data_IF_460682010515
#
_entry.id   IF_460682010515
#
_cell.length_a   1.000
_cell.length_b   1.000
_cell.length_c   1.000
_cell.angle_alpha   90.00
_cell.angle_beta   90.00
_cell.angle_gamma   90.00
#
_symmetry.space_group_name_H-M   'P 1'
#
loop_
_entity.id
_entity.type
_entity.pdbx_description
1 polymer ?
#
# COMPACT_ATOMS: atom_id res chain seq x y z
N UNK A 1 -24.13 -7.19 19.96
CA UNK A 1 -22.80 -8.05 20.95
C UNK A 1 -22.26 -9.33 19.61
N UNK A 2 -21.06 -8.93 19.55
CA UNK A 2 -20.58 -10.00 18.37
C UNK A 2 -20.36 -10.66 19.06
N UNK A 3 -20.80 -11.80 18.20
CA UNK A 3 -20.23 -13.74 18.25
C UNK A 3 -18.81 -13.59 18.18
N UNK A 4 -18.34 -14.60 19.46
CA UNK A 4 -16.87 -15.24 19.32
C UNK A 4 -16.48 -15.83 18.17
N UNK A 5 -15.20 -15.53 17.75
CA UNK A 5 -14.56 -16.22 16.72
C UNK A 5 -14.38 -17.87 17.01
N UNK A 6 -14.87 -18.69 15.83
CA UNK A 6 -14.35 -20.04 15.72
C UNK A 6 -13.11 -20.64 15.51
N UNK A 7 -12.70 -21.06 16.13
CA UNK A 7 -11.36 -21.93 16.11
C UNK A 7 -11.39 -23.43 15.79
N UNK A 8 -11.14 -23.68 14.62
CA UNK A 8 -10.48 -25.43 14.43
C UNK A 8 -9.48 -25.49 14.28
N UNK A 9 -9.12 -27.18 14.33
CA UNK A 9 -7.80 -27.51 14.11
C UNK A 9 -7.95 -28.75 13.37
N UNK A 10 -7.33 -28.90 12.48
CA UNK A 10 -6.96 -29.96 11.69
C UNK A 10 -5.92 -29.97 10.85
N UNK A 11 -4.61 -30.98 11.53
CA UNK A 11 -3.14 -31.33 11.09
C UNK A 11 -2.49 -29.94 10.67
N UNK A 12 -2.11 -29.11 12.21
CA UNK A 12 -0.97 -28.21 12.62
C UNK A 12 -1.18 -26.48 12.12
N UNK A 13 -2.56 -26.84 11.21
CA UNK A 13 -3.03 -24.76 10.82
C UNK A 13 -4.00 -24.73 12.03
N UNK A 14 -4.09 -23.08 12.85
CA UNK A 14 -4.94 -22.53 13.53
C UNK A 14 -5.16 -22.05 12.42
N UNK A 15 -6.67 -21.56 11.85
CA UNK A 15 -7.45 -21.03 11.31
C UNK A 15 -8.28 -20.00 12.30
N UNK A 16 -7.97 -18.81 12.64
CA UNK A 16 -9.64 -17.90 13.05
C UNK A 16 -10.15 -16.90 12.01
N UNK A 17 -11.09 -17.55 11.98
CA UNK A 17 -11.85 -16.93 10.67
C UNK A 17 -13.01 -15.52 11.87
N UNK A 18 -12.63 -14.41 11.24
CA UNK A 18 -13.64 -13.53 12.50
C UNK A 18 -14.98 -13.69 11.76
N UNK A 19 -16.15 -13.93 12.49
CA UNK A 19 -17.48 -14.14 12.04
C UNK A 19 -18.29 -13.03 11.86
N UNK A 20 -17.77 -11.80 11.97
CA UNK A 20 -18.13 -10.22 11.20
C UNK A 20 -17.68 -9.62 10.51
N UNK A 21 -17.95 -9.12 9.46
CA UNK A 21 -17.81 -7.61 8.82
C UNK A 21 -18.53 -6.61 9.62
N UNK A 22 -17.06 -6.50 10.83
CA UNK A 22 -17.51 -5.61 11.83
C UNK A 22 -16.11 -4.37 11.24
N UNK A 23 -16.31 -2.86 11.25
CA UNK A 23 -15.40 -1.67 11.00
C UNK A 23 -14.92 -1.56 12.28
N UNK A 24 -14.43 -2.26 13.32
CA UNK A 24 -13.67 -1.78 14.78
C UNK A 24 -13.08 -2.98 15.01
N UNK A 25 -12.00 -2.15 15.28
CA UNK A 25 -10.49 -2.50 16.14
C UNK A 25 -10.77 -3.96 17.23
N UNK A 26 -10.63 -4.77 16.75
CA UNK A 26 -10.41 -5.97 17.67
C UNK A 26 -9.12 -6.42 18.02
N UNK A 27 -8.33 -6.37 19.18
CA UNK A 27 -6.64 -6.75 19.29
C UNK A 27 -7.16 -8.20 19.83
N UNK A 28 -6.83 -9.21 18.98
CA UNK A 28 -6.95 -11.07 19.65
C UNK A 28 -5.52 -11.28 19.81
N UNK A 29 -5.43 -11.34 21.13
CA UNK A 29 -4.37 -11.97 21.95
C UNK A 29 -4.64 -13.84 21.73
N UNK A 30 -4.32 -13.99 20.67
CA UNK A 30 -3.78 -15.51 20.67
C UNK A 30 -2.90 -16.34 21.98
N UNK A 31 -3.65 -16.37 22.80
CA UNK A 31 -2.62 -17.47 23.35
C UNK A 31 -2.10 -19.33 23.19
N UNK A 32 -1.73 -20.11 22.38
CA UNK A 32 -1.31 -21.19 22.50
C UNK A 32 -0.83 -21.69 23.53
N UNK A 33 -1.93 -22.01 24.29
CA UNK A 33 -2.21 -23.17 25.82
C UNK A 33 -1.16 -24.37 25.90
N UNK A 34 -1.20 -25.34 24.72
CA UNK A 34 -0.66 -26.18 24.45
C UNK A 34 0.68 -26.34 23.76
N UNK A 35 1.89 -26.83 24.42
CA UNK A 35 2.85 -26.85 23.96
C UNK A 35 3.09 -27.69 22.72
N UNK A 36 3.36 -27.40 21.53
CA UNK A 36 3.74 -28.51 20.74
C UNK A 36 4.64 -29.58 20.89
N UNK A 37 4.21 -30.85 20.69
CA UNK A 37 5.59 -31.70 20.93
C UNK A 37 5.61 -32.24 20.06
N UNK A 38 7.41 -32.64 19.66
CA UNK A 38 7.28 -33.94 18.54
C UNK A 38 6.72 -35.12 18.59
N UNK A 39 7.15 -35.76 17.73
CA UNK A 39 6.78 -37.47 17.89
C UNK A 39 7.66 -38.14 18.71
N UNK A 40 9.19 -36.94 19.33
CA UNK A 40 9.38 -38.02 20.36
C UNK A 40 9.11 -37.18 21.84
N UNK A 41 8.59 -36.36 21.79
CA UNK A 41 7.93 -35.74 23.28
C UNK A 41 8.58 -34.61 23.53
N UNK A 42 9.72 -33.89 22.47
CA UNK A 42 10.38 -32.51 22.75
C UNK A 42 9.59 -31.24 22.92
N UNK A 43 9.62 -30.43 23.50
CA UNK A 43 9.02 -29.14 23.53
C UNK A 43 9.92 -28.07 22.43
N UNK A 44 9.15 -28.01 21.66
CA UNK A 44 9.10 -27.50 20.44
C UNK A 44 9.08 -25.87 20.85
N UNK A 45 8.23 -25.13 21.42
CA UNK A 45 7.97 -24.01 21.90
C UNK A 45 8.99 -23.15 22.49
N UNK A 46 10.15 -23.41 22.69
CA UNK A 46 10.42 -21.81 22.99
C UNK A 46 11.43 -21.32 22.71
N UNK A 47 11.76 -21.74 21.04
CA UNK A 47 12.43 -20.65 20.29
C UNK A 47 11.18 -19.93 19.06
N UNK A 48 9.96 -20.47 19.31
CA UNK A 48 9.06 -19.80 17.70
C UNK A 48 8.89 -18.10 18.38
N UNK A 49 9.67 -16.96 18.62
CA UNK A 49 9.22 -15.53 18.74
C UNK A 49 8.83 -15.97 17.82
N UNK A 50 7.58 -15.30 17.42
CA UNK A 50 6.57 -14.74 15.86
C UNK A 50 6.94 -13.48 16.16
N UNK A 51 8.04 -13.02 15.21
CA UNK A 51 8.61 -11.47 14.99
C UNK A 51 8.21 -10.88 13.75
N UNK A 52 6.81 -10.52 14.03
CA UNK A 52 5.92 -10.49 12.85
C UNK A 52 4.43 -10.90 13.56
N UNK A 53 3.91 -9.95 14.76
CA UNK A 53 2.58 -10.01 14.66
C UNK A 53 2.10 -9.19 13.17
N UNK A 54 0.77 -9.85 12.81
CA UNK A 54 0.55 -9.09 11.59
C UNK A 54 0.07 -7.67 11.96
N UNK A 55 0.81 -7.12 10.84
CA UNK A 55 0.88 -5.21 11.30
C UNK A 55 -0.32 -4.88 10.19
N UNK A 56 -1.60 -5.61 10.30
CA UNK A 56 -2.51 -4.38 10.18
C UNK A 56 -1.96 -3.10 10.11
N UNK A 57 -0.99 -2.69 9.41
CA UNK A 57 -1.06 -0.75 9.42
C UNK A 57 -2.15 0.00 9.31
N UNK A 58 -2.68 0.82 10.31
CA UNK A 58 -3.41 1.42 10.17
C UNK A 58 -3.95 1.96 8.91
N UNK A 59 -3.26 2.20 7.98
CA UNK A 59 -3.14 2.78 6.71
C UNK A 59 -4.02 2.05 5.50
N UNK A 60 -4.91 3.04 5.10
CA UNK A 60 -6.08 2.75 4.44
C UNK A 60 -5.01 2.40 3.27
N UNK A 61 -4.91 0.91 2.32
CA UNK A 61 -3.98 0.48 1.26
C UNK A 61 -4.32 0.87 -0.09
N UNK A 62 -5.89 1.75 -0.08
CA UNK A 62 -6.47 2.15 -1.39
C UNK A 62 -6.47 3.60 -1.34
N UNK A 63 -6.52 4.76 -2.26
CA UNK A 63 -7.11 6.09 -2.34
C UNK A 63 -7.67 5.89 -3.39
N UNK A 64 -8.61 7.01 -4.22
CA UNK A 64 -9.54 7.40 -4.98
C UNK A 64 -9.53 8.80 -5.50
N UNK A 65 -8.86 8.81 -6.47
CA UNK A 65 -9.73 10.37 -7.46
C UNK A 65 -10.77 10.18 -8.11
N UNK A 66 -10.90 11.56 -8.84
CA UNK A 66 -11.82 11.45 -8.77
C UNK A 66 -12.55 10.01 -10.70
N UNK A 67 -12.04 9.67 -11.21
CA UNK A 67 -11.71 8.66 -11.89
C UNK A 67 -10.73 7.48 -12.01
N UNK A 68 -10.07 7.19 -10.75
CA UNK A 68 -8.62 6.66 -10.78
C UNK A 68 -8.20 5.64 -9.69
N UNK A 69 -8.27 4.96 -8.92
CA UNK A 69 -7.49 4.63 -7.63
C UNK A 69 -6.40 3.76 -7.72
N UNK A 70 -5.60 4.21 -6.42
CA UNK A 70 -4.27 3.59 -6.53
C UNK A 70 -4.43 2.75 -5.21
N UNK A 71 -3.72 1.56 -5.41
CA UNK A 71 -3.71 0.45 -3.94
C UNK A 71 -1.85 0.47 -3.61
N UNK A 72 -1.56 0.78 -2.23
CA UNK A 72 -0.23 0.35 -1.78
C UNK A 72 -0.07 -1.10 -1.29
N UNK A 73 0.97 -1.89 -1.53
CA UNK A 73 0.83 -3.49 -1.39
C UNK A 73 2.01 -3.51 0.02
N UNK A 74 2.43 -4.32 0.60
CA UNK A 74 2.49 -4.44 1.89
C UNK A 74 4.26 -4.06 1.68
N UNK A 75 5.05 -4.40 0.33
CA UNK A 75 6.26 -4.22 0.11
C UNK A 75 6.28 -2.74 -0.26
N UNK A 76 5.07 -2.12 0.08
CA UNK A 76 5.55 -0.52 0.12
C UNK A 76 5.72 0.08 -1.69
N UNK A 77 5.23 -0.87 -2.30
CA UNK A 77 4.79 -0.94 -3.95
C UNK A 77 3.13 -0.02 -4.50
N UNK A 78 3.37 0.48 -5.32
CA UNK A 78 2.32 1.47 -5.12
C UNK A 78 1.59 0.77 -6.56
N UNK A 79 0.53 0.59 -7.03
CA UNK A 79 0.05 0.56 -7.88
C UNK A 79 -1.16 1.69 -8.65
N UNK A 80 -1.65 2.01 -9.48
CA UNK A 80 -2.52 2.77 -9.80
C UNK A 80 -3.51 2.03 -10.99
N UNK A 81 -4.77 2.39 -11.17
CA UNK A 81 -5.95 2.11 -12.37
C UNK A 81 -6.81 3.08 -12.48
N UNK A 82 -7.37 3.26 -13.39
CA UNK A 82 -8.08 4.17 -14.04
C UNK A 82 -7.84 5.05 -14.51
N UNK A 83 -8.70 6.45 -15.07
CA UNK A 83 -7.97 7.57 -15.55
C UNK A 83 -6.84 7.94 -15.75
N UNK A 84 -6.25 7.92 -16.36
CA UNK A 84 -4.90 9.12 -17.00
C UNK A 84 -4.45 10.32 -17.47
N UNK A 85 -5.35 10.58 -17.90
CA UNK A 85 -5.34 11.70 -19.37
C UNK A 85 -4.15 12.98 -18.54
N UNK A 86 -3.97 12.75 -17.64
CA UNK A 86 -3.25 13.62 -16.04
C UNK A 86 -2.10 13.44 -15.98
N UNK A 87 -1.37 11.98 -16.28
CA UNK A 87 -0.69 11.24 -15.41
C UNK A 87 -0.85 10.77 -14.16
N UNK A 88 -1.94 11.11 -13.63
CA UNK A 88 -2.28 10.84 -12.29
C UNK A 88 -2.16 9.61 -11.95
N UNK A 89 -1.61 8.48 -13.05
CA UNK A 89 -1.53 7.04 -12.18
C UNK A 89 0.07 6.99 -11.67
N UNK A 90 0.86 8.34 -12.75
CA UNK A 90 2.37 7.66 -12.17
C UNK A 90 3.54 7.15 -13.43
N UNK A 91 2.61 6.54 -14.24
CA UNK A 91 3.32 5.63 -15.37
C UNK A 91 4.28 6.53 -16.36
N UNK A 92 4.44 7.94 -16.25
CA UNK A 92 5.29 8.18 -17.27
C UNK A 92 4.85 7.90 -18.64
N UNK A 93 3.23 7.90 -18.40
CA UNK A 93 2.25 8.15 -19.63
C UNK A 93 0.88 8.61 -19.79
N UNK A 94 0.14 8.99 -20.57
CA UNK A 94 -1.13 8.98 -20.43
C UNK A 94 -2.43 8.46 -20.48
N UNK A 95 -1.89 7.08 -20.80
CA UNK A 95 -2.48 5.71 -21.08
C UNK A 95 -3.53 5.46 -19.70
N UNK A 96 -4.90 5.30 -19.80
CA UNK A 96 -5.40 4.62 -18.85
C UNK A 96 -5.41 3.31 -19.08
N UNK A 97 -5.83 3.00 -17.30
CA UNK A 97 -5.45 0.91 -17.12
C UNK A 97 -6.76 0.68 -16.65
N UNK A 98 -6.83 -0.79 -16.49
CA UNK A 98 -8.44 -1.41 -16.53
C UNK A 98 -9.31 -1.13 -16.96
N UNK A 99 -9.02 -0.97 -18.61
CA UNK A 99 -10.52 -0.87 -19.24
C UNK A 99 -9.93 -1.70 -20.84
N UNK A 100 -9.24 -2.16 -20.85
CA UNK A 100 -8.84 -3.59 -21.32
C UNK A 100 -7.91 -4.70 -20.66
N UNK A 101 -7.75 -5.75 -21.27
CA UNK A 101 -7.92 -6.97 -20.84
C UNK A 101 -6.82 -7.62 -20.66
N UNK A 102 -5.03 -6.54 -20.95
CA UNK A 102 -3.70 -7.23 -20.55
C UNK A 102 -3.21 -5.30 -20.02
N UNK A 103 -4.08 -4.95 -19.03
CA UNK A 103 -3.59 -4.25 -18.55
C UNK A 103 -3.68 -4.20 -17.09
N UNK A 104 -4.19 -5.41 -16.19
CA UNK A 104 -4.34 -5.73 -14.78
C UNK A 104 -3.23 -6.75 -14.13
N UNK A 105 -3.65 -7.42 -13.09
CA UNK A 105 -3.15 -7.96 -12.85
C UNK A 105 -1.50 -7.92 -12.92
N UNK A 106 -0.66 -9.27 -13.13
CA UNK A 106 0.81 -9.07 -13.36
C UNK A 106 0.87 -8.28 -14.07
N UNK A 107 0.60 -7.73 -15.40
CA UNK A 107 0.53 -6.55 -16.49
C UNK A 107 0.45 -4.74 -15.51
N UNK A 108 0.01 -4.80 -14.45
CA UNK A 108 -0.60 -3.59 -13.73
C UNK A 108 1.04 -3.22 -12.99
N UNK A 109 2.09 -2.38 -13.72
CA UNK A 109 3.40 -2.39 -13.21
C UNK A 109 3.28 -1.38 -11.72
N UNK A 110 3.79 -1.42 -10.78
CA UNK A 110 4.35 -0.66 -9.60
C UNK A 110 4.94 0.77 -10.32
N UNK A 111 4.42 1.71 -9.96
CA UNK A 111 4.70 3.31 -9.85
C UNK A 111 6.15 3.01 -9.61
N UNK A 112 7.13 3.84 -10.49
CA UNK A 112 8.62 4.14 -9.88
C UNK A 112 8.53 4.88 -9.04
N UNK A 113 9.32 5.13 -7.39
CA UNK A 113 9.32 5.88 -6.70
C UNK A 113 10.49 6.25 -6.68
N UNK A 114 11.44 6.43 -6.96
CA UNK A 114 12.80 6.82 -7.16
C UNK A 114 13.94 4.86 -6.84
N UNK A 115 14.97 5.18 -7.46
CA UNK A 115 15.83 3.94 -6.70
C UNK A 115 16.24 3.42 -5.02
N UNK A 116 15.77 2.73 -5.12
CA UNK A 116 15.45 1.99 -3.80
C UNK A 116 14.50 2.95 -2.65
N UNK A 117 13.23 3.27 -3.07
CA UNK A 117 11.79 3.81 -2.41
C UNK A 117 10.79 3.04 -2.24
N UNK A 118 10.32 3.05 -1.45
CA UNK A 118 9.13 2.70 -0.97
C UNK A 118 8.04 3.20 -0.51
N UNK A 119 6.71 3.53 -0.50
CA UNK A 119 5.60 4.11 0.11
C UNK A 119 5.48 3.38 1.12
N UNK A 120 5.21 4.81 2.43
CA UNK A 120 4.79 4.42 3.76
C UNK A 120 3.06 4.76 4.04
N UNK A 121 2.53 5.79 2.96
CA UNK A 121 1.31 6.23 3.01
C UNK A 121 1.02 6.65 1.59
N UNK A 122 -0.33 6.75 1.25
CA UNK A 122 -0.42 7.56 -0.75
C UNK A 122 -1.91 7.92 0.13
N UNK A 123 -2.11 9.05 -0.63
CA UNK A 123 -3.40 9.94 -1.10
C UNK A 123 -3.09 10.72 -2.48
N UNK A 124 -4.85 10.48 -2.70
CA UNK A 124 -5.23 10.81 -3.91
C UNK A 124 -6.18 12.16 -3.85
N UNK A 125 -6.03 13.33 -4.42
CA UNK A 125 -6.96 14.43 -4.90
C UNK A 125 -7.78 14.11 -6.03
N UNK A 126 -8.51 15.19 -7.14
CA UNK A 126 -9.24 14.58 -7.74
C UNK A 126 -8.52 14.20 -9.33
N UNK A 127 -7.13 14.73 -9.65
CA UNK A 127 -6.25 14.65 -10.38
C UNK A 127 -5.04 14.40 -10.24
N UNK A 128 -4.31 14.27 -9.14
CA UNK A 128 -2.92 14.10 -8.86
C UNK A 128 -2.76 12.92 -7.29
N UNK A 129 -1.81 12.43 -7.51
CA UNK A 129 -1.58 11.52 -6.17
C UNK A 129 -0.30 12.13 -5.42
N UNK A 130 -0.30 11.92 -4.19
CA UNK A 130 1.38 11.80 -3.58
C UNK A 130 1.50 10.80 -2.56
N UNK A 131 2.67 10.59 -2.32
CA UNK A 131 3.55 9.02 -1.74
C UNK A 131 4.75 9.90 -0.94
N UNK A 132 4.36 9.06 0.53
CA UNK A 132 5.45 9.13 1.82
C UNK A 132 6.11 8.49 1.51
N UNK A 133 7.31 8.59 1.28
CA UNK A 133 8.26 7.38 1.10
C UNK A 133 9.04 7.04 2.49
N UNK A 134 9.84 5.96 2.38
CA UNK A 134 10.30 5.25 3.81
C UNK A 134 11.69 6.11 4.01
N UNK A 135 11.94 7.44 3.50
CA UNK A 135 12.93 8.41 4.21
C UNK A 135 11.77 9.38 4.23
N UNK A 136 10.70 9.63 4.33
CA UNK A 136 9.53 10.73 5.05
C UNK A 136 9.60 11.90 3.73
N UNK A 137 10.36 11.44 2.49
CA UNK A 137 10.17 12.92 1.45
C UNK A 137 8.83 12.13 0.83
N UNK A 138 8.20 13.66 0.47
CA UNK A 138 6.61 13.31 -0.22
C UNK A 138 7.23 13.43 -2.17
N UNK A 139 6.54 12.46 -2.31
CA UNK A 139 6.68 12.75 -4.14
C UNK A 139 4.83 12.90 -4.21
N UNK A 140 4.43 13.72 -5.37
CA UNK A 140 3.35 13.81 -5.75
C UNK A 140 3.44 13.83 -7.57
N UNK A 141 2.53 13.46 -8.16
CA UNK A 141 2.69 13.30 -9.60
C UNK A 141 0.98 13.38 -9.93
N UNK A 142 0.63 13.49 -10.98
CA UNK A 142 -0.65 14.10 -11.80
C UNK A 142 -0.62 15.44 -11.97
N UNK A 143 -1.76 15.81 -12.38
CA UNK A 143 -2.45 16.98 -12.42
C UNK A 143 -2.03 18.61 -11.47
N UNK A 144 -1.48 19.26 -12.50
CA UNK A 144 -0.50 20.41 -11.91
C UNK A 144 -1.16 21.88 -11.80
N UNK A 145 -1.85 22.12 -12.48
CA UNK A 145 -2.74 23.30 -12.94
C UNK A 145 -2.99 24.51 -11.91
N UNK A 146 -2.97 23.67 -10.61
CA UNK A 146 -3.01 24.86 -9.14
C UNK A 146 -1.78 24.41 -8.58
N UNK A 147 -1.01 24.20 -9.10
CA UNK A 147 0.15 24.10 -8.37
C UNK A 147 0.40 22.80 -6.98
N UNK A 148 -0.98 21.73 -7.27
CA UNK A 148 -0.88 21.07 -6.13
C UNK A 148 -0.08 20.18 -5.88
N UNK A 149 1.13 20.14 -6.78
CA UNK A 149 2.13 19.04 -6.61
C UNK A 149 3.42 19.73 -5.47
N UNK A 150 3.11 20.59 -5.53
CA UNK A 150 4.06 21.37 -4.20
C UNK A 150 5.42 21.86 -4.40
N UNK A 151 5.42 21.88 -6.28
CA UNK A 151 6.97 21.52 -6.73
C UNK A 151 7.13 23.39 -7.22
N UNK A 152 6.29 24.44 -7.11
CA UNK A 152 6.63 25.39 -6.90
C UNK A 152 6.36 26.20 -8.57
N UNK A 153 6.02 25.31 -9.02
CA UNK A 153 4.80 25.40 -10.73
C UNK A 153 4.07 25.02 -10.99
N UNK A 154 3.41 25.23 -12.32
CA UNK A 154 2.30 24.09 -12.56
C UNK A 154 2.17 23.33 -13.89
N UNK A 155 3.60 22.59 -13.84
CA UNK A 155 3.30 21.70 -14.65
C UNK A 155 3.27 20.29 -14.46
N UNK A 156 2.33 19.71 -15.38
CA UNK A 156 1.93 18.20 -14.66
C UNK A 156 3.08 17.21 -14.58
N UNK A 157 3.05 15.86 -14.05
CA UNK A 157 4.30 15.08 -13.87
C UNK A 157 3.32 13.95 -14.20
N UNK A 158 4.11 12.93 -14.97
CA UNK A 158 3.83 11.36 -14.97
C UNK A 158 2.84 11.37 -15.98
N UNK A 159 2.95 12.29 -17.38
CA UNK A 159 2.05 12.14 -17.97
C UNK A 159 3.19 12.23 -19.29
N UNK A 160 4.37 12.14 -19.26
CA UNK A 160 5.27 11.75 -20.07
C UNK A 160 6.62 11.36 -19.54
N UNK A 161 7.32 10.31 -20.32
CA UNK A 161 8.87 9.81 -19.79
C UNK A 161 9.77 10.44 -19.61
N UNK A 162 10.00 9.90 -18.13
CA UNK A 162 11.51 10.63 -17.90
C UNK A 162 11.06 11.34 -16.81
N UNK A 163 9.83 11.60 -16.12
CA UNK A 163 8.91 12.50 -14.93
C UNK A 163 8.66 11.66 -13.76
N UNK A 164 8.81 10.66 -13.91
CA UNK A 164 8.71 9.50 -12.75
C UNK A 164 9.88 9.66 -12.08
N UNK A 165 10.09 8.33 -11.28
CA UNK A 165 11.21 7.94 -10.23
C UNK A 165 12.05 8.59 -9.89
N UNK A 166 13.71 8.49 -9.79
CA UNK A 166 14.11 9.77 -9.77
C UNK A 166 14.52 11.09 -10.32
N UNK A 167 13.78 11.26 -11.09
CA UNK A 167 13.34 12.54 -12.39
C UNK A 167 12.46 13.10 -11.25
N UNK A 168 11.53 12.09 -10.55
CA UNK A 168 10.54 13.29 -9.48
C UNK A 168 11.28 13.24 -8.68
N UNK A 169 11.15 15.41 -8.38
CA UNK A 169 11.48 16.12 -7.58
C UNK A 169 10.72 15.40 -6.61
N UNK A 170 11.44 15.26 -5.36
CA UNK A 170 10.37 15.57 -3.73
C UNK A 170 9.98 17.05 -3.35
N UNK A 171 8.90 17.37 -3.04
CA UNK A 171 8.09 18.42 -2.45
C UNK A 171 9.25 18.96 -0.78
N UNK A 172 9.64 19.81 -1.42
CA UNK A 172 10.00 20.92 -0.04
C UNK A 172 9.36 21.39 0.69
N UNK A 173 9.48 21.01 2.10
CA UNK A 173 8.48 21.73 2.93
C UNK A 173 9.25 22.40 3.90
N UNK A 174 10.73 22.66 3.62
CA UNK A 174 11.56 23.81 4.99
C UNK A 174 12.26 22.20 6.07
N UNK A 175 13.12 22.51 6.58
CA UNK A 175 13.96 22.43 7.10
C UNK A 175 13.97 21.55 8.88
N UNK A 176 12.65 22.12 9.17
CA UNK A 176 11.96 21.20 10.55
C UNK A 176 10.86 20.39 10.20
N UNK A 177 11.02 19.34 9.43
CA UNK A 177 10.23 18.27 9.64
C UNK A 177 10.41 17.36 10.64
#
# INVERSE_FOLDING_TARGET
MGSSPTVSNSNQTFTVTPSLKMFYLATYKIRVTTAAEDSAGNNIASQYTQTGGFKTTSTIPITAGSAFSCFMLDNGSVKCWGKNNLGQLGQGNTNTRGDNSSEMGDNLTAIDLGTGRTATAIAAGNHHTCAILDNASIKCWGSNASGQLGLGDTSTRGDGSGEMGDSLTAVDLGTER
#
